data_IF_348383515350
#
_entry.id   IF_348383515350
#
_cell.length_a   1.000
_cell.length_b   1.000
_cell.length_c   1.000
_cell.angle_alpha   90.00
_cell.angle_beta   90.00
_cell.angle_gamma   90.00
#
_symmetry.space_group_name_H-M   'P 1'
#
loop_
_entity.id
_entity.type
_entity.pdbx_description
1 polymer ?
#
# COMPACT_ATOMS: atom_id res chain seq x y z
N UNK A 1 -7.39 8.88 -9.61
CA UNK A 1 -5.76 7.99 -9.61
C UNK A 1 -6.41 6.92 -8.68
N UNK A 2 -5.71 5.59 -8.75
CA UNK A 2 -6.20 4.66 -7.65
C UNK A 2 -4.82 4.44 -6.96
N UNK A 3 -5.27 4.63 -5.73
CA UNK A 3 -4.48 4.70 -5.08
C UNK A 3 -4.12 3.00 -4.37
N UNK A 4 -5.45 2.29 -4.38
CA UNK A 4 -5.74 0.92 -3.86
C UNK A 4 -4.55 0.17 -4.47
N UNK A 5 -4.59 0.11 -5.57
CA UNK A 5 -3.85 -0.81 -6.66
C UNK A 5 -2.52 -0.43 -6.57
N UNK A 6 -1.74 0.77 -6.74
CA UNK A 6 -0.88 1.63 -6.61
C UNK A 6 0.10 1.18 -5.53
N UNK A 7 -0.78 1.38 -3.72
CA UNK A 7 -0.41 1.08 -2.83
C UNK A 7 -0.62 -0.46 -2.94
N UNK A 8 -1.01 -1.23 -3.48
CA UNK A 8 -0.77 -2.68 -3.29
C UNK A 8 0.27 -2.79 -4.09
N UNK A 9 0.86 -2.54 -5.06
CA UNK A 9 1.88 -2.98 -5.94
C UNK A 9 3.25 -2.22 -5.34
N UNK A 10 3.24 -1.21 -4.54
CA UNK A 10 4.36 -0.68 -4.13
C UNK A 10 5.02 -1.72 -2.54
N UNK A 11 3.61 -2.15 -2.31
CA UNK A 11 3.65 -2.64 -0.67
C UNK A 11 4.27 -4.27 -1.51
N UNK A 12 3.53 -4.96 -2.21
CA UNK A 12 4.35 -5.87 -2.37
C UNK A 12 5.80 -6.17 -2.66
N UNK A 13 6.33 -4.51 -3.77
CA UNK A 13 7.78 -4.47 -3.31
C UNK A 13 8.40 -4.49 -2.39
N UNK A 14 7.85 -3.84 -1.43
CA UNK A 14 8.59 -3.78 -0.24
C UNK A 14 8.51 -4.73 0.54
N UNK A 15 7.71 -5.95 0.56
CA UNK A 15 7.74 -7.60 0.70
C UNK A 15 8.94 -7.95 0.42
N UNK A 16 9.09 -7.81 -1.04
CA UNK A 16 10.02 -8.91 -1.34
C UNK A 16 11.13 -8.31 -1.38
N UNK A 17 11.73 -6.95 -0.99
CA UNK A 17 12.52 -6.22 -0.19
C UNK A 17 12.87 -6.76 0.81
N UNK A 18 12.37 -7.31 1.36
CA UNK A 18 12.19 -7.24 2.99
C UNK A 18 12.13 -5.67 4.13
N UNK A 19 11.23 -4.66 3.79
CA UNK A 19 11.69 -3.54 3.90
C UNK A 19 10.81 -3.30 5.48
N UNK A 20 10.71 -2.59 6.59
CA UNK A 20 10.32 -2.32 7.63
C UNK A 20 10.21 -0.39 8.06
N UNK A 21 9.37 -0.84 9.00
CA UNK A 21 9.04 0.88 9.31
C UNK A 21 9.54 2.06 8.27
N UNK A 22 8.39 2.02 7.33
CA UNK A 22 8.13 2.41 6.10
C UNK A 22 7.77 3.81 6.80
N UNK A 23 8.14 4.75 5.63
CA UNK A 23 7.42 5.77 5.31
C UNK A 23 7.52 6.38 3.77
N UNK A 24 6.10 6.70 3.65
CA UNK A 24 5.67 6.93 1.82
C UNK A 24 5.26 8.53 2.28
N UNK A 25 5.80 9.02 0.77
CA UNK A 25 5.16 10.63 0.66
C UNK A 25 5.11 10.46 -0.82
N UNK A 26 4.16 11.56 -1.16
CA UNK A 26 3.89 11.59 -2.78
C UNK A 26 4.47 12.92 -2.82
N UNK A 27 4.86 12.80 -4.95
CA UNK A 27 6.25 13.26 -5.19
C UNK A 27 5.14 13.75 -6.79
N UNK A 28 5.93 14.79 -7.52
CA UNK A 28 4.85 15.14 -8.76
C UNK A 28 5.04 14.42 -9.18
N UNK A 29 5.70 12.87 -9.83
CA UNK A 29 6.25 12.27 -10.79
C UNK A 29 5.76 10.87 -9.77
N UNK A 30 5.75 10.74 -9.07
CA UNK A 30 5.32 9.08 -8.52
C UNK A 30 5.25 9.42 -6.68
N UNK A 31 5.51 8.24 -6.22
CA UNK A 31 5.83 8.20 -4.65
C UNK A 31 7.50 7.99 -4.05
N UNK A 32 7.90 8.48 -3.03
CA UNK A 32 9.34 8.32 -2.51
C UNK A 32 8.83 7.25 -1.27
N UNK A 33 9.48 6.14 -0.79
CA UNK A 33 9.15 5.18 -0.11
C UNK A 33 10.57 4.87 0.99
N UNK A 34 11.10 5.67 1.63
CA UNK A 34 11.96 5.46 2.84
C UNK A 34 11.42 4.03 3.33
N UNK A 35 12.44 3.27 4.13
CA UNK A 35 12.34 2.00 4.85
C UNK A 35 13.65 1.60 5.19
N UNK A 36 13.90 0.98 6.52
CA UNK A 36 14.66 0.13 6.63
C UNK A 36 14.77 -1.15 6.08
N UNK A 37 16.07 -1.80 6.28
CA UNK A 37 16.35 -3.18 5.45
C UNK A 37 17.52 -4.17 5.99
N UNK A 38 16.94 -5.17 6.44
CA UNK A 38 17.88 -5.82 7.35
C UNK A 38 18.65 -6.43 6.41
N UNK A 39 19.80 -6.43 6.28
CA UNK A 39 21.00 -7.43 5.45
C UNK A 39 21.25 -8.37 6.25
N UNK A 40 20.59 -9.44 5.62
CA UNK A 40 20.98 -10.37 5.78
C UNK A 40 22.23 -11.26 5.39
N UNK A 41 23.34 -10.50 4.83
CA UNK A 41 24.48 -10.69 4.42
C UNK A 41 25.05 -11.88 5.27
N UNK A 42 25.50 -13.02 4.96
CA UNK A 42 26.38 -14.31 6.11
C UNK A 42 27.75 -13.14 6.39
N UNK A 43 27.55 -12.41 7.07
CA UNK A 43 29.00 -11.72 7.63
C UNK A 43 28.72 -12.39 9.00
N UNK A 44 30.20 -12.20 9.68
CA UNK A 44 30.32 -13.29 10.96
C UNK A 44 29.12 -12.94 11.79
N UNK A 45 29.27 -13.96 13.60
CA UNK A 45 28.54 -13.89 14.24
C UNK A 45 27.85 -12.47 14.69
N UNK A 46 28.84 -11.80 14.91
CA UNK A 46 28.75 -10.02 14.96
C UNK A 46 28.23 -9.09 14.30
N UNK A 47 28.27 -9.64 13.27
CA UNK A 47 27.11 -8.85 12.27
C UNK A 47 25.49 -9.17 11.94
N UNK A 48 25.48 -10.31 12.54
CA UNK A 48 23.69 -10.80 12.77
C UNK A 48 23.60 -10.39 14.19
N UNK A 49 24.20 -10.65 15.34
CA UNK A 49 23.88 -10.04 16.78
C UNK A 49 23.75 -8.41 16.72
N UNK A 50 24.72 -7.53 15.95
CA UNK A 50 24.48 -6.43 15.67
C UNK A 50 23.36 -5.92 14.87
N UNK A 51 22.65 -6.55 14.25
CA UNK A 51 21.55 -6.53 12.89
C UNK A 51 21.99 -5.03 12.29
N UNK A 52 22.99 -5.55 11.33
CA UNK A 52 23.21 -4.62 9.86
C UNK A 52 22.00 -3.89 9.58
N UNK A 53 21.19 -3.28 10.06
CA UNK A 53 19.63 -2.08 9.55
C UNK A 53 20.45 -1.16 8.49
N UNK A 54 20.12 -1.12 7.18
CA UNK A 54 20.33 -0.14 6.33
C UNK A 54 19.28 0.83 6.11
N UNK A 55 19.36 2.04 6.39
CA UNK A 55 17.66 2.69 5.97
C UNK A 55 18.21 3.20 3.79
N UNK A 56 17.29 2.43 3.63
CA UNK A 56 17.07 2.25 2.35
C UNK A 56 15.89 3.32 1.91
N UNK A 57 15.90 4.45 0.29
CA UNK A 57 15.29 5.34 -0.16
C UNK A 57 14.91 4.42 -1.65
N UNK A 58 13.44 4.65 -1.75
CA UNK A 58 13.09 4.19 -3.15
C UNK A 58 12.28 5.04 -3.68
N UNK A 59 12.31 5.50 -5.05
CA UNK A 59 11.71 6.62 -5.46
C UNK A 59 10.63 5.21 -6.63
N UNK A 60 9.28 5.94 -7.00
CA UNK A 60 8.28 5.13 -7.43
C UNK A 60 7.88 5.84 -8.97
N UNK A 61 8.38 5.53 -9.96
CA UNK A 61 7.81 6.87 -11.07
C UNK A 61 6.85 6.64 -11.88
N UNK A 62 5.66 6.47 -12.11
CA UNK A 62 4.89 6.70 -13.08
C UNK A 62 4.87 5.16 -13.93
N UNK A 63 5.65 4.82 -14.60
CA UNK A 63 6.46 3.97 -15.11
C UNK A 63 6.39 2.98 -14.45
N UNK A 64 7.17 2.67 -13.43
CA UNK A 64 7.46 2.00 -12.38
C UNK A 64 6.00 1.05 -11.86
N UNK A 65 5.26 1.90 -11.45
CA UNK A 65 4.25 1.70 -11.02
C UNK A 65 2.88 1.31 -12.05
N UNK A 66 2.93 1.77 -13.60
CA UNK A 66 2.42 1.33 -14.44
C UNK A 66 2.94 -0.67 -14.88
N UNK A 67 4.17 -0.90 -14.35
CA UNK A 67 4.67 -2.34 -14.36
C UNK A 67 4.10 -2.98 -13.38
N UNK A 68 4.42 -2.56 -12.19
CA UNK A 68 4.05 -3.37 -11.20
C UNK A 68 2.20 -3.67 -10.81
N UNK A 69 1.36 -2.54 -11.28
CA UNK A 69 0.02 -2.85 -11.77
C UNK A 69 -0.19 -4.02 -12.45
N UNK A 70 0.78 -4.34 -13.83
CA UNK A 70 0.34 -5.13 -14.72
C UNK A 70 0.99 -6.21 -14.46
N UNK A 71 1.79 -6.55 -13.69
CA UNK A 71 2.42 -7.70 -12.65
C UNK A 71 1.40 -8.57 -11.49
N UNK A 72 0.65 -7.57 -10.84
CA UNK A 72 0.04 -7.78 -9.84
C UNK A 72 -1.54 -8.15 -10.53
N UNK A 73 -1.93 -7.88 -11.56
CA UNK A 73 -3.00 -8.30 -12.45
C UNK A 73 -3.10 -9.33 -13.17
N UNK A 74 -1.85 -9.84 -13.56
CA UNK A 74 -0.87 -11.07 -13.83
C UNK A 74 -1.31 -11.74 -12.92
N UNK A 75 -0.48 -11.80 -11.80
CA UNK A 75 -0.73 -12.79 -10.16
C UNK A 75 -2.13 -12.78 -9.84
N UNK A 76 -3.14 -12.11 -9.89
CA UNK A 76 -4.36 -12.22 -9.44
C UNK A 76 -5.41 -12.79 -10.78
N UNK A 77 -4.87 -12.61 -11.90
CA UNK A 77 -5.19 -13.73 -12.98
C UNK A 77 -5.25 -15.02 -12.90
N UNK A 78 -3.35 -15.63 -12.46
CA UNK A 78 -3.61 -16.76 -12.09
C UNK A 78 -3.83 -17.47 -11.08
N UNK A 79 -4.94 -16.94 -9.78
CA UNK A 79 -5.79 -17.23 -9.01
C UNK A 79 -4.57 -17.16 -7.46
N UNK A 80 -3.81 -16.27 -7.82
CA UNK A 80 -3.04 -16.04 -6.65
C UNK A 80 -3.71 -15.16 -4.94
N UNK A 81 -3.73 -15.42 -3.92
CA UNK A 81 -4.36 -15.37 -3.10
C UNK A 81 -3.63 -14.36 -2.40
N UNK A 82 -4.36 -13.11 -2.09
CA UNK A 82 -3.83 -11.76 -1.60
C UNK A 82 -3.27 -12.48 0.06
N UNK A 83 -1.90 -12.00 0.13
CA UNK A 83 -0.81 -11.99 1.50
C UNK A 83 -2.37 -11.71 2.48
N UNK A 84 -1.63 -12.00 3.89
CA UNK A 84 -2.75 -11.64 4.80
C UNK A 84 -1.69 -10.93 5.49
N UNK A 85 -2.20 -9.79 6.40
CA UNK A 85 -1.21 -8.89 7.01
C UNK A 85 -0.31 -9.42 8.49
N UNK A 86 0.30 -10.78 8.46
CA UNK A 86 1.39 -11.25 9.04
C UNK A 86 2.49 -10.85 8.75
N UNK A 87 3.65 -10.57 9.19
CA UNK A 87 4.68 -10.14 9.53
C UNK A 87 5.56 -11.65 9.65
N UNK A 88 6.49 -11.82 8.45
CA UNK A 88 6.84 -10.75 7.72
C UNK A 88 6.52 -10.78 6.73
N UNK A 89 5.93 -11.35 6.22
CA UNK A 89 5.91 -11.84 4.54
C UNK A 89 4.58 -11.54 4.34
N UNK A 90 4.10 -10.48 3.03
CA UNK A 90 2.69 -10.26 2.75
C UNK A 90 2.27 -8.98 3.68
N UNK A 91 2.88 -8.31 4.63
CA UNK A 91 2.03 -7.56 5.40
C UNK A 91 1.84 -6.08 4.51
N UNK A 92 2.91 -5.87 3.69
CA UNK A 92 2.72 -4.49 3.42
C UNK A 92 2.02 -4.38 1.63
N UNK A 93 1.91 -5.57 1.34
CA UNK A 93 1.20 -5.42 -0.09
C UNK A 93 -0.25 -4.98 0.71
N UNK A 94 -1.15 -6.34 1.77
CA UNK A 94 -2.24 -6.04 2.33
C UNK A 94 -2.57 -4.35 2.89
N UNK A 95 -1.66 -4.38 3.97
CA UNK A 95 -1.73 -3.32 4.75
C UNK A 95 -1.86 -2.31 3.26
N UNK A 96 -1.10 -1.77 2.71
CA UNK A 96 -0.67 -0.72 1.74
C UNK A 96 -2.16 -0.49 0.86
N UNK A 97 -3.12 -1.73 0.03
CA UNK A 97 -3.96 -2.07 -0.20
C UNK A 97 -5.15 -1.46 0.22
N UNK A 98 -5.35 -1.38 1.42
CA UNK A 98 -6.17 -0.72 2.47
C UNK A 98 -6.25 0.21 2.66
N UNK A 99 -5.14 0.68 2.82
CA UNK A 99 -4.19 2.53 2.89
C UNK A 99 -4.81 3.21 1.47
N UNK A 100 -4.34 2.31 0.85
CA UNK A 100 -4.86 3.44 -0.65
C UNK A 100 -6.46 3.15 -1.19
N UNK A 101 -6.91 2.15 -0.75
CA UNK A 101 -8.21 2.19 -0.61
C UNK A 101 -8.97 3.67 0.12
N UNK A 102 -8.63 3.56 1.83
CA UNK A 102 -8.93 4.83 2.48
C UNK A 102 -8.52 6.29 1.88
N UNK A 103 -7.14 5.95 0.86
CA UNK A 103 -7.14 7.40 -0.41
C UNK A 103 -8.09 7.88 -0.83
N UNK A 104 -8.44 6.13 -1.92
CA UNK A 104 -9.34 6.93 -3.09
C UNK A 104 -10.69 7.47 -2.37
N UNK A 105 -11.45 6.89 -1.10
CA UNK A 105 -12.48 7.67 -0.46
C UNK A 105 -11.98 8.41 0.01
N UNK A 106 -10.85 9.12 0.72
CA UNK A 106 -10.83 10.47 1.12
C UNK A 106 -10.73 11.51 -0.15
N UNK A 107 -10.37 10.84 -1.20
CA UNK A 107 -10.01 11.62 -2.44
C UNK A 107 -8.56 12.58 -1.88
N UNK A 108 -7.58 12.60 -1.24
CA UNK A 108 -6.45 13.82 -1.16
C UNK A 108 -5.89 14.52 -1.83
N UNK A 109 -5.47 15.18 -2.22
CA UNK A 109 -4.51 16.07 -2.99
C UNK A 109 -3.04 15.69 -2.80
N UNK A 110 -2.89 14.95 -1.67
CA UNK A 110 -1.55 14.86 -1.47
C UNK A 110 -1.22 13.99 0.66
N UNK A 111 -0.21 12.89 0.07
CA UNK A 111 -0.41 11.79 0.70
C UNK A 111 0.67 11.62 1.59
N UNK A 112 1.08 11.74 2.76
CA UNK A 112 1.69 10.87 3.74
C UNK A 112 2.05 10.30 4.52
N UNK A 113 2.07 9.32 4.66
CA UNK A 113 2.72 8.69 5.88
C UNK A 113 3.59 7.88 6.39
N UNK A 114 3.39 7.19 7.46
CA UNK A 114 4.87 6.25 7.86
C UNK A 114 4.14 5.71 9.05
N UNK A 115 5.04 4.27 8.98
CA UNK A 115 5.46 2.80 10.48
C UNK A 115 5.53 3.54 11.31
N UNK A 116 4.77 3.40 12.69
CA UNK A 116 5.57 3.46 13.91
C UNK A 116 4.99 1.95 14.60
N UNK A 117 5.68 1.53 15.22
CA UNK A 117 5.19 0.20 16.34
C UNK A 117 4.14 -0.11 16.12
N UNK A 118 4.03 -0.39 14.34
CA UNK A 118 3.13 -1.47 14.07
C UNK A 118 2.16 -0.62 13.16
N UNK A 119 1.74 0.53 13.90
CA UNK A 119 0.78 1.58 13.10
C UNK A 119 0.97 2.26 12.01
N UNK A 120 0.24 2.66 11.48
CA UNK A 120 0.09 3.61 10.47
C UNK A 120 -0.47 5.02 11.00
N UNK A 121 0.48 6.36 10.63
CA UNK A 121 -0.12 7.39 10.86
C UNK A 121 -0.11 8.10 9.44
N UNK A 122 -1.20 8.51 9.27
CA UNK A 122 -1.53 9.12 7.76
C UNK A 122 -1.77 10.28 7.94
N UNK A 123 -0.93 11.00 7.14
CA UNK A 123 -1.61 12.87 6.74
C UNK A 123 -1.76 12.97 5.02
N UNK A 124 -3.13 13.24 5.71
CA UNK A 124 -4.09 14.09 3.98
C UNK A 124 -4.17 15.48 3.76
N UNK A 125 -3.79 16.12 2.66
CA UNK A 125 -3.97 17.00 2.10
C UNK A 125 -5.40 16.95 1.79
N UNK A 126 -6.33 17.72 2.53
CA UNK A 126 -7.52 17.37 1.23
C UNK A 126 -8.25 18.97 1.19
N UNK A 127 -8.97 19.26 -0.39
CA UNK A 127 -9.55 20.58 -0.95
C UNK A 127 -10.53 20.40 -0.44
N UNK A 128 -11.46 21.85 -0.44
CA UNK A 128 -12.84 21.86 -0.48
C UNK A 128 -12.74 23.32 -0.75
N UNK A 129 -14.36 24.02 -0.26
CA UNK A 129 -14.46 25.13 -0.83
C UNK A 129 -14.01 26.70 -0.28
N UNK A 130 -13.45 26.24 1.15
CA UNK A 130 -12.80 26.64 2.11
C UNK A 130 -11.37 27.08 1.99
N UNK A 131 -10.82 26.09 1.08
CA UNK A 131 -9.52 26.24 1.13
C UNK A 131 -8.83 24.92 1.14
N UNK A 132 -7.31 24.15 1.46
CA UNK A 132 -7.01 22.71 1.91
C UNK A 132 -6.90 22.98 3.34
N UNK A 133 -7.46 21.81 3.90
CA UNK A 133 -6.66 20.98 5.86
C UNK A 133 -6.43 19.98 5.27
N UNK A 134 -5.49 19.88 6.58
CA UNK A 134 -4.61 18.81 7.07
C UNK A 134 -5.71 17.98 7.59
N UNK A 135 -5.25 16.23 7.06
CA UNK A 135 -6.38 15.21 8.12
C UNK A 135 -5.40 14.50 8.52
N UNK A 136 -5.47 14.08 9.81
CA UNK A 136 -4.83 13.15 10.67
C UNK A 136 -5.24 11.30 10.94
N UNK A 137 -5.34 10.49 10.60
CA UNK A 137 -5.72 9.30 10.84
C UNK A 137 -4.61 8.29 10.69
N UNK A 138 -4.97 7.45 12.39
CA UNK A 138 -4.36 6.72 12.75
C UNK A 138 -4.80 5.26 12.40
N UNK A 139 -4.09 4.26 11.96
CA UNK A 139 -4.13 2.74 11.77
C UNK A 139 -3.81 1.41 12.19
N UNK A 140 -4.34 1.15 13.47
CA UNK A 140 -3.84 0.06 14.20
C UNK A 140 -2.81 -0.89 13.45
N UNK A 141 -2.58 -2.08 13.80
CA UNK A 141 -2.52 -3.08 12.92
C UNK A 141 -3.45 -3.92 13.07
N UNK A 142 -4.66 -3.78 14.34
CA UNK A 142 -5.70 -4.33 14.14
C UNK A 142 -6.92 -3.89 13.29
N UNK A 143 -6.72 -2.63 13.11
CA UNK A 143 -7.70 -2.14 12.22
C UNK A 143 -6.99 -2.37 10.73
N UNK A 144 -6.20 -2.22 10.53
CA UNK A 144 -5.40 -2.74 9.08
C UNK A 144 -6.26 -4.26 9.11
N UNK A 145 -5.85 -5.01 9.47
CA UNK A 145 -6.02 -6.69 9.89
C UNK A 145 -7.72 -6.89 9.52
N UNK A 146 -8.41 -5.69 10.05
CA UNK A 146 -10.03 -5.56 10.20
C UNK A 146 -10.46 -5.44 8.17
N UNK A 147 -9.62 -3.92 8.26
CA UNK A 147 -9.92 -3.79 6.92
C UNK A 147 -9.81 -4.85 5.90
N UNK A 148 -8.24 -5.26 5.68
CA UNK A 148 -8.11 -6.62 4.96
C UNK A 148 -9.00 -7.69 4.92
N UNK A 149 -10.26 -7.89 5.91
CA UNK A 149 -10.99 -8.99 6.27
C UNK A 149 -12.03 -8.47 5.57
N UNK A 150 -12.56 -7.52 5.39
CA UNK A 150 -13.58 -6.78 4.64
C UNK A 150 -13.70 -7.67 3.16
N UNK A 151 -12.55 -7.21 2.74
CA UNK A 151 -12.18 -7.65 1.00
C UNK A 151 -11.77 -6.61 0.28
N UNK A 152 -11.74 -6.93 -0.73
CA UNK A 152 -11.88 -5.48 -2.00
C UNK A 152 -12.94 -4.80 -2.35
N UNK A 153 -12.48 -3.51 -2.65
CA UNK A 153 -13.47 -2.79 -2.92
C UNK A 153 -14.63 -3.24 -3.93
N UNK A 154 -15.91 -3.29 -3.83
CA UNK A 154 -16.76 -3.95 -4.69
C UNK A 154 -17.23 -2.52 -5.58
N UNK A 155 -16.23 -1.80 -6.28
CA UNK A 155 -15.95 -1.01 -7.13
C UNK A 155 -15.90 -1.92 -8.44
N UNK A 156 -15.53 -3.29 -8.60
CA UNK A 156 -15.48 -3.71 -9.43
C UNK A 156 -16.58 -5.21 -9.67
N UNK A 157 -17.59 -4.79 -9.15
CA UNK A 157 -18.80 -5.42 -9.44
C UNK A 157 -19.64 -4.68 -9.67
N UNK A 158 -19.87 -3.39 -9.86
CA UNK A 158 -20.94 -2.52 -10.08
C UNK A 158 -20.54 -2.43 -11.76
N UNK A 159 -19.43 -2.60 -12.27
CA UNK A 159 -19.46 -2.28 -13.87
C UNK A 159 -19.46 -3.87 -14.64
N UNK A 160 -20.43 -4.61 -14.26
CA UNK A 160 -20.78 -5.72 -15.30
C UNK A 160 -21.89 -5.15 -16.01
N UNK A 161 -21.59 -4.36 -17.31
CA UNK A 161 -23.33 -4.26 -18.25
C UNK A 161 -23.84 -4.77 -18.33
N UNK A 162 -25.11 -5.82 -17.95
CA UNK A 162 -25.50 -6.72 -18.12
C UNK A 162 -26.66 -6.87 -17.45
N UNK A 163 -27.02 -6.73 -16.07
CA UNK A 163 -27.87 -6.86 -15.50
C UNK A 163 -29.37 -5.94 -14.99
N UNK A 164 -28.94 -4.90 -16.02
CA UNK A 164 -30.41 -4.39 -16.27
C UNK A 164 -31.01 -4.48 -17.27
N UNK A 165 -30.98 -5.67 -18.25
CA UNK A 165 -31.62 -5.99 -19.22
C UNK A 165 -33.00 -7.06 -19.35
N UNK A 166 -32.97 -7.49 -18.11
CA UNK A 166 -33.55 -8.58 -18.37
C UNK A 166 -35.21 -8.58 -17.54
N UNK A 167 -35.24 -7.19 -17.56
CA UNK A 167 -36.99 -7.01 -16.83
C UNK A 167 -38.05 -6.40 -17.62
N UNK A 168 -37.92 -6.60 -18.91
CA UNK A 168 -38.62 -6.25 -20.06
C UNK A 168 -39.24 -6.70 -20.93
N UNK A 169 -39.96 -7.96 -20.56
CA UNK A 169 -40.94 -8.69 -21.39
C UNK A 169 -42.52 -8.37 -20.90
#
# INVERSE_FOLDING_TARGET
QDFEEVFRSIGAFLDQRGMHEVLLAEAPDGFIVQGLVSSASGGSAWSDAMGAVTKETLTFLDDDIARFMEEALARRGRGEPEPVPTKPAGYYEAAFRVLGRYMDEQKPRDVFFFEQDGAFVVRLLLGGQGGSRHELAEFTREDIAEMVARGPTLRHQDTTPGAATAAGA
#
